data_IF_270903565718
#
_entry.id   IF_270903565718
#
_cell.length_a   1.000
_cell.length_b   1.000
_cell.length_c   1.000
_cell.angle_alpha   90.00
_cell.angle_beta   90.00
_cell.angle_gamma   90.00
#
_symmetry.space_group_name_H-M   'P 1'
#
loop_
_entity.id
_entity.type
_entity.pdbx_description
1 polymer ?
#
# COMPACT_ATOMS: atom_id res chain seq x y z
N UNK A 1 24.01 1.93 -9.61
CA UNK A 1 24.11 0.55 -8.85
C UNK A 1 23.34 1.17 -7.86
N UNK A 2 21.87 -0.38 -7.94
CA UNK A 2 20.72 -0.06 -6.93
C UNK A 2 21.09 -0.59 -5.98
N UNK A 3 21.10 0.03 -4.75
CA UNK A 3 21.38 0.00 -3.23
C UNK A 3 20.02 -0.53 -2.85
N UNK A 4 20.25 -2.09 -2.23
CA UNK A 4 19.80 -2.58 -1.37
C UNK A 4 19.04 -1.47 -0.36
N UNK A 5 17.49 -1.96 -0.09
CA UNK A 5 16.83 -1.28 0.91
C UNK A 5 17.11 -1.63 2.15
N UNK A 6 17.58 -0.31 3.07
CA UNK A 6 17.32 -1.54 4.59
C UNK A 6 16.09 -1.38 5.09
N UNK A 7 15.84 -2.24 6.29
CA UNK A 7 14.69 -2.26 7.59
C UNK A 7 14.13 -0.49 7.18
N UNK A 8 15.17 0.48 7.71
CA UNK A 8 13.96 1.74 8.23
C UNK A 8 13.78 2.67 7.01
N UNK A 9 14.35 2.28 5.94
CA UNK A 9 13.60 2.30 4.39
C UNK A 9 12.36 1.61 4.60
N UNK A 10 12.11 0.39 4.52
CA UNK A 10 11.35 -0.23 4.57
C UNK A 10 10.11 -0.17 5.16
N UNK A 11 10.65 0.09 6.37
CA UNK A 11 9.33 0.44 7.49
C UNK A 11 8.58 1.84 7.16
N UNK A 12 9.44 3.03 6.45
CA UNK A 12 8.83 4.36 6.32
C UNK A 12 8.25 4.21 5.12
N UNK A 13 8.56 3.40 4.28
CA UNK A 13 7.71 2.92 2.79
C UNK A 13 6.60 1.72 3.00
N UNK A 14 6.01 1.58 4.55
CA UNK A 14 5.36 -0.23 3.80
C UNK A 14 4.15 0.27 3.55
N UNK A 15 3.44 1.59 4.13
CA UNK A 15 1.92 1.64 4.05
C UNK A 15 2.00 1.95 2.51
N UNK A 16 3.09 3.00 2.03
CA UNK A 16 2.61 3.05 0.26
C UNK A 16 3.19 2.04 -0.43
N UNK A 17 3.57 1.01 0.66
CA UNK A 17 3.54 -0.48 -0.23
C UNK A 17 2.37 -1.26 -0.68
N UNK A 18 2.02 -1.21 0.54
CA UNK A 18 0.24 -1.59 1.13
C UNK A 18 -0.75 -0.97 0.40
N UNK A 19 -0.82 0.01 -0.19
CA UNK A 19 -1.48 1.00 -0.72
C UNK A 19 -1.60 1.01 -2.05
N UNK A 20 -0.59 0.32 -2.66
CA UNK A 20 -0.07 0.20 -3.94
C UNK A 20 0.82 1.71 -4.14
N UNK A 21 0.57 2.80 -3.23
CA UNK A 21 1.47 3.90 -4.56
C UNK A 21 2.75 4.32 -4.54
N UNK A 22 3.73 3.04 -4.17
CA UNK A 22 5.00 3.07 -4.74
C UNK A 22 5.65 2.61 -6.17
N UNK A 23 6.08 3.40 -6.90
CA UNK A 23 6.37 2.49 -8.60
C UNK A 23 6.98 1.15 -8.39
N UNK A 24 7.30 0.54 -9.89
CA UNK A 24 7.17 -0.62 -10.15
C UNK A 24 8.42 -1.35 -9.13
N UNK A 25 9.47 -0.14 -9.39
CA UNK A 25 11.02 -0.49 -8.82
C UNK A 25 11.20 -0.54 -7.09
N UNK A 26 10.44 0.59 -6.71
CA UNK A 26 10.42 0.48 -5.15
C UNK A 26 9.32 -0.39 -4.68
N UNK A 27 8.59 -1.09 -5.10
CA UNK A 27 8.09 -2.23 -4.84
C UNK A 27 8.10 -3.68 -4.69
N UNK A 28 9.24 -3.56 -5.90
CA UNK A 28 10.36 -4.91 -5.88
C UNK A 28 11.44 -5.12 -5.33
N UNK A 29 11.71 -3.84 -4.88
CA UNK A 29 13.18 -3.36 -3.32
C UNK A 29 12.15 -4.09 -1.98
N UNK A 30 10.84 -3.68 -1.75
CA UNK A 30 10.36 -3.71 -0.99
C UNK A 30 10.18 -4.95 -0.41
N UNK A 31 9.19 -5.57 -1.28
CA UNK A 31 8.82 -7.11 -1.50
C UNK A 31 9.99 -7.85 -1.51
N UNK A 32 11.43 -7.92 -2.21
CA UNK A 32 12.40 -8.41 -1.61
C UNK A 32 13.30 -8.37 -0.21
N UNK A 33 12.80 -7.20 0.26
CA UNK A 33 13.16 -6.68 1.61
C UNK A 33 12.51 -7.62 3.23
N UNK A 34 11.22 -7.63 2.81
CA UNK A 34 10.34 -8.28 3.39
C UNK A 34 10.23 -10.00 3.37
N UNK A 35 10.04 -10.45 2.47
CA UNK A 35 10.42 -11.93 2.02
C UNK A 35 11.73 -12.26 2.41
N UNK A 36 13.23 -11.74 3.03
CA UNK A 36 13.82 -12.21 3.54
C UNK A 36 14.06 -11.26 5.30
N UNK A 37 13.72 -10.67 5.43
CA UNK A 37 13.92 -9.77 6.78
C UNK A 37 13.15 -10.64 7.86
N UNK A 38 13.69 -11.22 8.78
CA UNK A 38 12.85 -11.33 10.25
C UNK A 38 12.52 -10.55 10.56
N UNK A 39 12.08 -9.02 10.43
CA UNK A 39 11.25 -8.37 11.40
C UNK A 39 10.39 -7.52 10.66
N UNK A 40 10.28 -6.92 9.34
CA UNK A 40 10.04 -6.48 8.67
C UNK A 40 9.20 -7.51 7.67
N UNK A 41 9.09 -8.60 7.59
CA UNK A 41 8.22 -9.48 7.18
C UNK A 41 7.02 -9.39 7.93
N UNK A 42 7.33 -9.85 9.36
CA UNK A 42 5.90 -9.62 9.91
C UNK A 42 5.40 -8.56 10.26
N UNK A 43 6.06 -6.93 10.75
CA UNK A 43 5.52 -6.04 10.16
C UNK A 43 4.49 -5.67 9.46
N UNK A 44 5.21 -6.37 7.95
CA UNK A 44 4.10 -6.26 6.56
C UNK A 44 2.78 -7.27 7.19
N UNK A 45 3.07 -8.35 7.43
CA UNK A 45 1.94 -9.28 7.90
C UNK A 45 0.57 -8.80 8.63
N UNK A 46 1.32 -7.73 9.75
CA UNK A 46 0.44 -7.07 10.77
C UNK A 46 -0.26 -6.11 10.17
N UNK A 47 0.29 -5.42 9.71
CA UNK A 47 -0.10 -3.90 8.70
C UNK A 47 -1.60 -4.57 7.69
N UNK A 48 -0.88 -5.39 6.69
CA UNK A 48 -2.15 -5.98 5.76
C UNK A 48 -3.17 -6.62 6.48
N UNK A 49 -2.91 -7.47 7.89
CA UNK A 49 -4.30 -8.20 8.50
C UNK A 49 -5.01 -6.95 9.35
N UNK A 50 -4.21 -5.85 9.35
CA UNK A 50 -5.24 -4.22 10.04
C UNK A 50 -6.20 -3.64 8.62
N UNK A 51 -5.25 -4.23 7.27
CA UNK A 51 -6.21 -3.66 6.31
C UNK A 51 -7.49 -4.62 5.98
N UNK A 52 -7.13 -5.55 6.16
CA UNK A 52 -8.01 -6.59 6.39
C UNK A 52 -9.10 -6.73 6.89
N UNK A 53 -9.05 -6.19 8.44
CA UNK A 53 -9.80 -5.98 9.68
C UNK A 53 -10.64 -4.94 9.06
N UNK A 54 -10.27 -3.54 8.83
CA UNK A 54 -10.78 -2.65 8.44
C UNK A 54 -11.43 -2.57 6.86
N UNK A 55 -11.32 -3.55 5.76
CA UNK A 55 -12.18 -3.85 5.10
C UNK A 55 -13.03 -4.40 5.30
N UNK A 56 -12.79 -5.84 6.28
CA UNK A 56 -14.52 -6.21 7.16
C UNK A 56 -15.14 -5.01 7.97
N UNK A 57 -14.79 -4.49 8.32
CA UNK A 57 -15.58 -3.21 9.42
C UNK A 57 -16.42 -2.57 8.10
N UNK A 58 -15.93 -2.29 7.29
CA UNK A 58 -16.67 -1.37 5.94
C UNK A 58 -17.75 -2.47 4.92
N UNK A 59 -17.85 -3.63 5.36
CA UNK A 59 -18.73 -4.00 4.85
C UNK A 59 -20.38 -3.91 4.64
N UNK A 60 -20.90 -3.68 3.97
CA UNK A 60 -22.26 -3.35 3.93
C UNK A 60 -22.38 -1.57 4.07
N UNK A 61 -21.03 -0.75 4.31
CA UNK A 61 -21.38 0.21 3.85
C UNK A 61 -21.72 0.92 2.41
N UNK A 62 -22.65 2.44 2.20
CA UNK A 62 -23.06 2.56 1.34
C UNK A 62 -21.84 2.89 0.53
N UNK A 63 -22.00 2.10 -1.01
CA UNK A 63 -20.59 1.97 -1.75
C UNK A 63 -20.97 3.84 -2.43
N UNK A 64 -20.02 5.13 -2.71
CA UNK A 64 -19.99 5.74 -3.48
C UNK A 64 -20.67 5.56 -4.93
N UNK A 65 -21.56 6.33 -4.58
CA UNK A 65 -22.71 6.18 -6.52
C UNK A 65 -21.35 6.19 -7.83
N UNK A 66 -21.28 5.61 -8.56
CA UNK A 66 -20.94 5.28 -9.88
C UNK A 66 -20.85 7.31 -10.63
N UNK A 67 -21.03 8.13 -10.21
CA UNK A 67 -21.28 9.15 -10.74
C UNK A 67 -20.28 9.90 -10.06
N UNK A 68 -20.59 9.75 -8.59
CA UNK A 68 -19.16 10.41 -8.11
C UNK A 68 -18.25 9.92 -8.05
N UNK A 69 -17.97 8.62 -8.45
CA UNK A 69 -16.29 7.82 -8.87
C UNK A 69 -16.34 8.47 -9.97
N UNK A 70 -17.07 8.65 -10.99
CA UNK A 70 -16.41 9.13 -12.40
C UNK A 70 -16.03 10.31 -12.14
N UNK A 71 -16.83 11.75 -11.07
CA UNK A 71 -16.05 12.79 -11.36
C UNK A 71 -14.81 12.91 -10.44
N UNK A 72 -14.93 12.17 -9.58
CA UNK A 72 -13.24 12.04 -8.43
C UNK A 72 -12.51 11.69 -9.24
N UNK A 73 -12.65 10.57 -10.39
CA UNK A 73 -11.21 10.14 -11.55
C UNK A 73 -10.86 11.07 -12.17
N UNK A 74 -11.93 11.74 -12.83
CA UNK A 74 -11.82 13.15 -13.56
C UNK A 74 -10.75 14.28 -13.03
N UNK A 75 -11.44 14.62 -11.79
CA UNK A 75 -10.48 15.45 -11.20
C UNK A 75 -9.53 14.95 -10.90
N UNK A 76 -8.91 14.03 -10.46
CA UNK A 76 -7.38 13.90 -10.28
C UNK A 76 -6.63 13.67 -10.75
N UNK A 77 -7.32 13.34 -12.36
CA UNK A 77 -6.83 12.99 -13.72
C UNK A 77 -6.17 14.36 -14.30
N UNK A 78 -6.70 15.73 -13.67
CA UNK A 78 -6.30 17.13 -13.95
C UNK A 78 -5.21 17.47 -12.88
N UNK A 79 -4.93 16.90 -12.01
CA UNK A 79 -4.21 17.36 -11.10
C UNK A 79 -2.88 16.47 -10.67
N UNK A 80 -2.72 15.46 -11.13
CA UNK A 80 -1.87 14.83 -11.28
C UNK A 80 -0.96 14.90 -12.39
#
# INVERSE_FOLDING_TARGET
MDRPMDCAEVERRLWEYLDGALSPKEAKAVRAHVARCGGCGPACRCCRSFLILVARALRGQPVAPEILRGRLRVLISRES
#
